data_IF_185877736694
#
_entry.id   IF_185877736694
#
_cell.length_a   1.000
_cell.length_b   1.000
_cell.length_c   1.000
_cell.angle_alpha   90.00
_cell.angle_beta   90.00
_cell.angle_gamma   90.00
#
_symmetry.space_group_name_H-M   'P 1'
#
loop_
_entity.id
_entity.type
_entity.pdbx_description
1 polymer ?
#
# COMPACT_ATOMS: atom_id res chain seq x y z
N UNK A 1 7.18 21.46 17.92
CA UNK A 1 7.12 21.46 16.49
C UNK A 1 6.27 20.28 15.95
N UNK A 2 4.67 21.33 15.39
CA UNK A 2 3.50 20.80 14.73
C UNK A 2 4.28 19.73 13.44
N UNK A 3 3.38 18.77 13.36
CA UNK A 3 3.49 17.79 11.71
C UNK A 3 2.60 18.38 10.83
N UNK A 4 1.27 19.07 11.49
CA UNK A 4 0.10 19.19 10.61
C UNK A 4 -0.34 20.02 11.64
N UNK A 5 -0.98 21.12 10.85
CA UNK A 5 -1.28 22.37 11.24
C UNK A 5 -2.57 23.02 10.67
N UNK A 6 -3.85 22.25 10.93
CA UNK A 6 -5.45 22.88 10.49
C UNK A 6 -5.53 22.23 8.90
N UNK A 7 -4.88 21.20 8.19
CA UNK A 7 -5.32 20.82 7.18
C UNK A 7 -7.04 20.26 6.87
N UNK A 8 -6.89 20.70 5.76
CA UNK A 8 -8.29 20.14 5.06
C UNK A 8 -7.99 19.60 3.79
N UNK A 9 -8.18 18.31 3.40
CA UNK A 9 -7.92 17.82 2.22
C UNK A 9 -8.79 16.67 1.99
N UNK A 10 -9.03 16.77 0.90
CA UNK A 10 -10.33 15.86 0.03
C UNK A 10 -10.28 15.67 -1.20
N UNK A 11 -10.10 14.40 -1.50
CA UNK A 11 -10.26 12.94 -2.80
C UNK A 11 -11.46 12.85 -3.43
N UNK A 12 -11.91 12.70 -4.56
CA UNK A 12 -12.87 12.08 -5.35
C UNK A 12 -12.21 10.60 -5.57
N UNK A 13 -13.29 9.91 -5.81
CA UNK A 13 -12.88 8.65 -6.88
C UNK A 13 -12.50 9.08 -8.14
N UNK A 14 -11.99 8.16 -8.45
CA UNK A 14 -10.86 8.39 -9.80
C UNK A 14 -9.79 9.38 -9.86
N UNK A 15 -9.95 10.49 -8.44
CA UNK A 15 -8.54 11.62 -8.78
C UNK A 15 -7.23 10.93 -8.61
N UNK A 16 -6.20 11.38 -9.29
CA UNK A 16 -4.66 11.31 -8.99
C UNK A 16 -4.64 12.70 -8.11
N UNK A 17 -3.80 12.37 -7.14
CA UNK A 17 -3.66 13.73 -6.44
C UNK A 17 -2.12 13.88 -6.50
N UNK A 18 -0.99 14.86 -5.94
CA UNK A 18 0.19 14.59 -6.09
C UNK A 18 0.00 15.82 -4.86
N UNK A 19 0.82 15.01 -3.39
CA UNK A 19 1.08 16.21 -2.27
C UNK A 19 2.58 16.53 -2.33
N UNK A 20 3.19 17.31 -2.74
CA UNK A 20 4.11 18.23 -3.33
C UNK A 20 4.48 19.09 -1.35
N UNK A 21 5.88 18.75 -1.33
CA UNK A 21 6.44 19.71 -0.47
C UNK A 21 7.91 19.52 0.39
N UNK A 22 8.32 19.99 1.07
CA UNK A 22 9.56 19.70 1.54
C UNK A 22 9.70 19.03 2.39
N UNK A 23 10.77 17.94 2.60
CA UNK A 23 10.59 17.06 3.87
C UNK A 23 10.89 17.66 5.15
N UNK A 24 9.62 17.04 5.84
CA UNK A 24 9.40 17.36 6.93
C UNK A 24 7.68 18.47 7.21
N UNK A 25 7.90 18.68 6.21
CA UNK A 25 6.38 19.28 5.62
C UNK A 25 5.41 18.36 5.99
N UNK A 26 5.16 17.45 6.83
CA UNK A 26 4.16 16.56 7.15
C UNK A 26 3.30 15.59 6.35
N UNK A 27 3.97 15.28 4.69
CA UNK A 27 3.14 14.86 3.87
C UNK A 27 3.08 13.28 4.41
N UNK A 28 4.38 12.72 4.57
CA UNK A 28 3.96 11.88 5.22
C UNK A 28 3.58 11.16 6.41
N UNK A 29 3.27 12.28 7.60
CA UNK A 29 1.99 12.20 8.63
C UNK A 29 0.73 12.17 8.45
N UNK A 30 0.73 12.76 6.96
CA UNK A 30 -0.79 13.05 6.40
C UNK A 30 -1.31 11.28 6.00
N UNK A 31 -0.15 10.48 5.11
CA UNK A 31 -0.53 9.53 4.13
C UNK A 31 -0.87 8.53 5.36
N UNK A 32 0.47 8.37 6.81
CA UNK A 32 -0.33 7.59 7.85
C UNK A 32 -1.38 7.63 8.34
N UNK A 33 -1.70 8.72 8.49
CA UNK A 33 -3.13 9.33 9.93
C UNK A 33 -4.37 8.75 8.49
N UNK A 34 -4.14 8.68 7.11
CA UNK A 34 -5.11 8.30 5.98
C UNK A 34 -5.00 6.47 6.10
N UNK A 35 -3.72 5.61 6.05
CA UNK A 35 -3.61 4.81 6.04
C UNK A 35 -4.02 4.31 7.72
N UNK A 36 -4.07 4.45 8.46
CA UNK A 36 -4.59 4.20 9.89
C UNK A 36 -3.52 3.73 10.65
N UNK A 37 -2.30 4.02 10.35
CA UNK A 37 -0.68 4.22 11.06
C UNK A 37 -0.81 4.86 12.02
N UNK A 38 -1.16 6.24 12.22
CA UNK A 38 -1.26 7.43 12.82
C UNK A 38 -2.59 7.78 13.27
N UNK A 39 -2.56 8.22 14.35
CA UNK A 39 -4.03 8.52 15.19
C UNK A 39 -3.68 10.56 14.79
N UNK A 40 -4.25 10.79 14.60
CA UNK A 40 -4.62 12.48 14.55
C UNK A 40 -4.66 12.94 15.97
N UNK A 41 -3.75 14.00 17.01
CA UNK A 41 -4.12 14.77 17.49
C UNK A 41 -5.68 15.47 17.78
N UNK A 42 -6.25 15.86 16.43
CA UNK A 42 -7.22 16.87 16.48
C UNK A 42 -7.89 16.61 15.22
N UNK A 43 -8.91 16.88 15.28
CA UNK A 43 -9.97 16.04 13.71
C UNK A 43 -9.84 14.63 13.45
N UNK A 44 -10.35 14.39 12.15
CA UNK A 44 -10.62 13.38 11.83
C UNK A 44 -10.88 12.89 10.16
N UNK A 45 -9.90 11.39 9.45
CA UNK A 45 -9.97 11.15 8.38
C UNK A 45 -11.09 10.43 8.26
N UNK A 46 -11.57 10.42 6.63
CA UNK A 46 -13.13 9.60 6.99
C UNK A 46 -13.02 9.38 5.22
N UNK A 47 -13.39 8.43 4.98
CA UNK A 47 -13.68 7.11 3.70
C UNK A 47 -15.31 6.90 3.26
N UNK A 48 -16.07 7.86 2.46
CA UNK A 48 -17.67 7.37 2.22
C UNK A 48 -18.35 8.34 3.55
N UNK A 49 -17.84 9.02 4.34
CA UNK A 49 -18.34 9.73 5.30
C UNK A 49 -18.63 8.70 6.56
N UNK A 50 -17.65 7.89 6.53
CA UNK A 50 -17.45 6.94 7.90
C UNK A 50 -15.76 6.96 8.36
N UNK A 51 -15.84 7.47 9.64
CA UNK A 51 -14.02 7.59 10.04
C UNK A 51 -13.21 6.65 10.22
N UNK A 52 -12.03 6.47 9.17
CA UNK A 52 -11.17 5.77 9.17
C UNK A 52 -10.82 5.57 10.79
N UNK A 53 -10.50 4.40 11.33
CA UNK A 53 -10.46 3.96 12.40
C UNK A 53 -8.76 4.68 12.50
N UNK A 54 -9.17 5.34 14.01
CA UNK A 54 -7.26 5.98 14.40
C UNK A 54 -6.13 5.00 14.98
N UNK A 55 -5.50 4.84 14.03
CA UNK A 55 -4.34 4.32 14.52
C UNK A 55 -4.63 2.43 14.20
N UNK A 56 -5.29 2.13 13.48
CA UNK A 56 -5.66 0.78 13.44
C UNK A 56 -5.47 0.57 11.20
N UNK A 57 -4.31 0.29 11.13
CA UNK A 57 -3.94 0.14 9.70
C UNK A 57 -5.05 -0.54 9.14
N UNK A 58 -5.18 -2.14 10.37
CA UNK A 58 -6.13 -3.12 9.77
C UNK A 58 -7.14 -2.75 9.37
N UNK A 59 -8.18 -1.81 9.88
CA UNK A 59 -9.43 -1.10 9.68
C UNK A 59 -9.06 -0.05 8.52
N UNK A 60 -7.92 0.41 8.27
CA UNK A 60 -7.83 1.16 6.55
C UNK A 60 -8.00 0.35 6.00
N UNK A 61 -6.93 -0.94 5.84
CA UNK A 61 -7.19 -1.62 4.71
C UNK A 61 -8.45 -2.56 4.21
N UNK A 62 -9.33 -3.42 5.61
CA UNK A 62 -10.65 -3.37 5.72
C UNK A 62 -11.34 -2.49 4.76
N UNK A 63 -11.26 -1.33 4.83
CA UNK A 63 -11.85 -0.24 3.94
C UNK A 63 -11.52 0.27 2.64
N UNK A 64 -10.43 -0.34 2.38
CA UNK A 64 -9.96 -0.27 0.71
C UNK A 64 -8.82 1.08 1.03
N UNK A 65 -8.05 1.24 2.02
CA UNK A 65 -7.21 1.67 2.18
C UNK A 65 -5.75 1.34 2.21
N UNK A 66 -5.02 1.17 0.91
CA UNK A 66 -3.64 0.72 1.14
C UNK A 66 -2.74 1.64 0.81
N UNK A 67 -1.45 1.31 1.61
CA UNK A 67 -0.22 2.69 1.37
C UNK A 67 0.78 1.65 1.05
N UNK A 68 1.36 2.41 -0.43
CA UNK A 68 2.78 1.92 -0.48
C UNK A 68 3.89 2.84 0.05
N UNK A 69 4.94 2.57 0.31
CA UNK A 69 5.99 3.53 1.06
C UNK A 69 7.30 3.45 0.09
N UNK A 70 8.09 4.41 0.46
CA UNK A 70 9.27 4.37 -0.45
C UNK A 70 10.26 3.34 0.00
N UNK A 71 10.39 2.40 1.45
CA UNK A 71 11.14 1.48 1.54
C UNK A 71 9.92 0.40 1.52
N UNK A 72 9.99 -0.65 0.48
CA UNK A 72 8.85 -1.72 0.69
C UNK A 72 9.36 -2.64 1.99
N UNK A 73 8.12 -2.86 2.06
CA UNK A 73 7.73 -4.08 3.06
C UNK A 73 7.86 -5.00 3.36
N UNK A 74 8.71 -6.02 1.99
CA UNK A 74 8.88 -7.02 1.62
C UNK A 74 9.70 -7.83 2.30
N UNK A 75 9.52 -9.17 2.90
CA UNK A 75 10.88 -10.11 3.12
C UNK A 75 11.45 -10.78 2.08
N UNK A 76 12.83 -10.20 1.91
CA UNK A 76 13.41 -10.15 1.27
C UNK A 76 14.17 -11.14 0.88
N UNK A 77 13.93 -12.31 1.58
CA UNK A 77 14.70 -13.61 1.29
C UNK A 77 13.86 -14.53 0.80
N UNK A 78 12.16 -14.17 0.48
CA UNK A 78 11.29 -14.92 -0.08
C UNK A 78 11.12 -14.97 -1.14
N UNK A 79 10.68 -15.56 -2.05
CA UNK A 79 9.68 -15.48 -3.14
C UNK A 79 8.84 -14.55 -3.25
N UNK A 80 8.54 -13.81 -4.74
CA UNK A 80 7.93 -12.57 -4.37
C UNK A 80 6.29 -13.05 -4.20
N UNK A 81 5.73 -14.26 -5.07
CA UNK A 81 4.87 -15.15 -4.88
C UNK A 81 3.85 -15.04 -3.41
N UNK A 82 5.14 -15.68 -2.84
CA UNK A 82 4.72 -15.81 -1.05
C UNK A 82 4.93 -14.38 -0.36
N UNK A 83 5.35 -13.60 -0.54
CA UNK A 83 5.16 -12.50 -0.51
C UNK A 83 4.16 -11.31 -0.46
N UNK A 84 3.55 -11.78 -1.61
CA UNK A 84 1.88 -11.08 -2.72
C UNK A 84 0.69 -12.21 -1.36
N UNK A 85 1.17 -13.61 -1.23
CA UNK A 85 -0.02 -14.48 -0.73
C UNK A 85 0.36 -13.84 1.21
N UNK A 86 1.57 -13.48 1.49
CA UNK A 86 1.21 -12.70 3.12
C UNK A 86 0.62 -11.91 2.99
N UNK A 87 0.33 -11.09 2.20
CA UNK A 87 -0.03 -9.91 2.11
C UNK A 87 -1.58 -10.02 1.79
N UNK A 88 -2.25 -10.80 1.64
CA UNK A 88 -3.78 -10.91 1.80
C UNK A 88 -3.96 -11.24 -0.15
N UNK A 89 -2.96 -11.17 -0.91
CA UNK A 89 -3.29 -12.06 -2.12
C UNK A 89 -3.86 -13.79 -2.07
N UNK A 90 -5.25 -13.91 -2.49
CA UNK A 90 -5.80 -15.20 -2.30
C UNK A 90 -5.93 -15.68 -0.78
N UNK A 91 -7.01 -14.81 -0.10
CA UNK A 91 -7.04 -15.26 1.30
C UNK A 91 -7.87 -16.43 1.70
N UNK A 92 -8.35 -17.26 0.45
CA UNK A 92 -9.36 -18.88 0.71
C UNK A 92 -7.95 -19.87 0.81
N UNK A 93 -7.16 -19.83 0.00
CA UNK A 93 -6.16 -20.95 -0.58
C UNK A 93 -4.63 -20.48 -0.46
N UNK A 94 -3.99 -20.78 0.35
CA UNK A 94 -2.46 -20.44 0.24
C UNK A 94 -1.80 -21.76 -0.72
N UNK A 95 -2.39 -21.13 -2.40
CA UNK A 95 -2.16 -21.62 -3.88
C UNK A 95 -1.32 -20.54 -4.35
N UNK A 96 0.33 -20.93 -4.16
CA UNK A 96 1.15 -19.83 -5.05
C UNK A 96 0.64 -19.73 -6.12
N UNK A 97 0.44 -20.82 -6.75
CA UNK A 97 -0.18 -21.23 -8.42
C UNK A 97 -1.15 -20.13 -8.45
N UNK A 98 -2.14 -19.98 -7.76
CA UNK A 98 -2.87 -18.84 -7.89
C UNK A 98 -2.90 -17.34 -7.65
N UNK A 99 -2.02 -17.22 -6.89
CA UNK A 99 -1.17 -15.70 -6.82
C UNK A 99 -0.55 -15.62 -7.68
N UNK A 100 0.17 -16.33 -8.19
CA UNK A 100 1.04 -15.88 -9.59
C UNK A 100 0.20 -16.00 -10.73
N UNK A 101 -0.90 -16.51 -10.86
CA UNK A 101 -2.64 -16.35 -12.11
C UNK A 101 -2.84 -14.66 -11.78
N UNK A 102 -3.19 -14.69 -10.77
CA UNK A 102 -4.20 -13.08 -10.58
C UNK A 102 -2.62 -12.40 -10.60
N UNK A 103 -1.78 -11.85 -9.83
CA UNK A 103 -0.43 -11.25 -9.88
C UNK A 103 -0.18 -11.41 -11.39
N UNK A 104 -0.09 -12.29 -12.54
CA UNK A 104 -0.12 -12.08 -13.34
C UNK A 104 -0.95 -10.82 -14.51
N UNK A 105 -2.13 -11.37 -14.06
CA UNK A 105 -3.17 -11.12 -14.75
C UNK A 105 -2.90 -9.33 -14.30
N UNK A 106 -3.40 -9.39 -12.98
CA UNK A 106 -3.13 -7.78 -12.69
C UNK A 106 -1.71 -6.86 -13.45
N UNK A 107 -0.73 -7.57 -13.22
CA UNK A 107 0.21 -7.06 -13.99
C UNK A 107 0.29 -6.98 -15.65
N UNK A 108 -0.43 -7.59 -16.27
CA UNK A 108 -0.41 -7.51 -17.57
C UNK A 108 -1.64 -5.91 -17.96
N UNK A 109 -2.78 -6.68 -16.78
CA UNK A 109 -3.09 -4.44 -17.01
C UNK A 109 -2.41 -3.63 -16.78
N UNK A 110 -1.87 -3.80 -15.79
CA UNK A 110 -0.74 -2.74 -15.02
C UNK A 110 0.67 -2.86 -16.28
N UNK A 111 0.54 -3.00 -17.40
CA UNK A 111 2.12 -3.12 -18.37
C UNK A 111 3.03 -3.31 -18.21
N UNK A 112 2.95 -4.58 -17.32
CA UNK A 112 4.85 -4.97 -16.55
C UNK A 112 4.78 -6.34 -16.39
N UNK A 113 5.49 -7.05 -16.70
CA UNK A 113 6.19 -8.34 -16.39
C UNK A 113 6.34 -8.94 -15.28
N UNK A 114 6.02 -9.58 -14.49
CA UNK A 114 6.63 -10.19 -13.49
C UNK A 114 8.05 -10.99 -13.85
N UNK A 115 8.93 -10.99 -12.52
CA UNK A 115 10.35 -12.06 -12.48
C UNK A 115 9.51 -13.80 -12.42
N UNK A 116 10.59 -14.69 -13.08
CA UNK A 116 9.75 -15.84 -12.40
C UNK A 116 9.50 -16.07 -11.21
N UNK A 117 8.11 -17.42 -11.03
CA UNK A 117 7.85 -17.48 -9.81
C UNK A 117 9.07 -18.13 -9.05
N UNK A 118 9.57 -18.18 -7.63
CA UNK A 118 10.42 -18.25 -7.05
C UNK A 118 12.12 -17.38 -6.86
N UNK A 119 11.68 -16.92 -7.68
CA UNK A 119 12.61 -15.62 -7.53
C UNK A 119 12.47 -14.17 -6.64
N UNK A 120 14.03 -14.70 -5.79
CA UNK A 120 13.45 -14.12 -4.64
C UNK A 120 14.00 -12.15 -4.83
N UNK A 121 13.50 -12.00 -3.63
CA UNK A 121 13.11 -10.07 -3.30
C UNK A 121 14.37 -9.57 -3.52
N UNK A 122 15.06 -9.89 -2.41
CA UNK A 122 16.62 -9.62 -2.45
C UNK A 122 17.53 -8.68 -4.03
N UNK A 123 16.80 -10.04 -4.42
CA UNK A 123 17.65 -10.05 -6.01
C UNK A 123 17.00 -9.47 -7.10
N UNK A 124 15.98 -8.78 -7.07
CA UNK A 124 15.30 -7.67 -7.58
C UNK A 124 15.33 -5.98 -7.37
N UNK A 125 15.60 -5.48 -8.11
CA UNK A 125 15.56 -4.01 -8.75
C UNK A 125 14.85 -3.04 -7.92
N UNK A 126 14.91 -2.07 -7.14
CA UNK A 126 14.17 -1.20 -6.70
C UNK A 126 12.75 -1.12 -7.18
N UNK A 127 12.50 -1.06 -8.29
CA UNK A 127 11.40 -1.02 -9.36
C UNK A 127 10.54 -1.87 -9.78
N UNK A 128 11.06 -2.89 -9.44
CA UNK A 128 10.25 -4.63 -9.14
C UNK A 128 9.72 -4.74 -7.80
N UNK A 129 10.18 -4.41 -6.88
CA UNK A 129 10.54 -4.51 -5.41
C UNK A 129 8.73 -3.41 -5.38
N UNK A 130 8.85 -1.89 -5.86
CA UNK A 130 8.08 -0.88 -6.21
C UNK A 130 6.65 -1.47 -6.76
N UNK A 131 6.62 -2.62 -7.78
CA UNK A 131 5.59 -2.90 -8.58
C UNK A 131 4.59 -3.81 -8.22
N UNK A 132 5.63 -5.19 -6.98
CA UNK A 132 5.59 -5.82 -6.32
C UNK A 132 4.53 -5.60 -4.83
N UNK A 133 4.75 -4.51 -4.27
CA UNK A 133 4.06 -3.85 -3.12
C UNK A 133 2.93 -3.05 -3.67
N UNK A 134 2.92 -2.78 -4.95
CA UNK A 134 1.28 -2.17 -5.34
C UNK A 134 1.09 -3.22 -6.07
N UNK A 135 1.10 -4.61 -6.30
CA UNK A 135 0.14 -5.55 -6.42
C UNK A 135 -0.16 -5.87 -5.50
N UNK A 136 0.65 -6.28 -4.11
CA UNK A 136 0.44 -6.25 -2.89
C UNK A 136 -0.85 -5.68 -2.23
N UNK A 137 -1.26 -4.30 -2.71
CA UNK A 137 -1.74 -2.91 -2.48
C UNK A 137 -2.93 -3.48 -3.12
N UNK A 138 -3.38 -3.86 -4.26
CA UNK A 138 -4.61 -4.41 -5.13
C UNK A 138 -5.35 -5.49 -4.05
#
# INVERSE_FOLDING_TARGET
MLALGGVNFYAREGEIHALVGENGAGKSTLINIFAGRLRPDSGHATLDGAVLGAGSATAALARGIAAVYQSPMLFERMGWEENLALGGFSPRHYSLSAVVAEAAALAGELGFTLPPPGAIVERRSVAERVRLEILRAL
#
